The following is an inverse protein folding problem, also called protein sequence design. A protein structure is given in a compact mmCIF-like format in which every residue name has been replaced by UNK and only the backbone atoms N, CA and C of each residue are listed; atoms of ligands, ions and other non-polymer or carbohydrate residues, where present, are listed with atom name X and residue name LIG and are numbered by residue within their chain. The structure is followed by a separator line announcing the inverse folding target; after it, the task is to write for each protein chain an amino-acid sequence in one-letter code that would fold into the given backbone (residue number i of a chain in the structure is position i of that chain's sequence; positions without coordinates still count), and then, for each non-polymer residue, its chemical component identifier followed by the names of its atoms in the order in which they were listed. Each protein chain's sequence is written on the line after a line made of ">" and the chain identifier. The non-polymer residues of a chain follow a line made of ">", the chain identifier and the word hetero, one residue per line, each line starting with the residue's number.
data_IF_439244498397
#
_entry.id   IF_439244498397
#
_cell.length_a   1.000
_cell.length_b   1.000
_cell.length_c   1.000
_cell.angle_alpha   90.00
_cell.angle_beta   90.00
_cell.angle_gamma   90.00
#
_symmetry.space_group_name_H-M   'P 1'
#
loop_
_entity.id
_entity.type
_entity.pdbx_description
1 polymer ?
#
# COMPACT_ATOMS: atom_id res chain seq x y z
N UNK A 1 -20.25 23.89 -30.87
CA UNK A 1 -18.89 23.32 -30.55
C UNK A 1 -19.08 22.21 -29.38
N UNK A 2 -18.32 21.15 -29.24
CA UNK A 2 -18.51 20.04 -28.37
C UNK A 2 -18.52 19.63 -27.19
N UNK A 3 -19.57 19.08 -26.77
CA UNK A 3 -19.64 18.61 -25.04
C UNK A 3 -18.79 18.24 -25.00
N UNK A 4 -18.15 18.11 -23.71
CA UNK A 4 -16.89 17.43 -22.87
C UNK A 4 -17.86 15.91 -22.61
N UNK A 5 -18.10 14.87 -23.06
CA UNK A 5 -18.37 13.27 -22.78
C UNK A 5 -18.07 13.26 -21.34
N UNK A 6 -19.01 12.72 -20.39
CA UNK A 6 -18.62 12.24 -19.16
C UNK A 6 -17.61 10.97 -19.44
N UNK A 7 -17.35 10.26 -20.00
CA UNK A 7 -16.60 8.97 -19.93
C UNK A 7 -15.01 9.48 -20.07
N UNK A 8 -14.42 10.93 -20.01
CA UNK A 8 -12.94 11.58 -19.39
C UNK A 8 -13.04 11.72 -18.26
N UNK A 9 -13.84 11.89 -17.23
CA UNK A 9 -13.91 11.44 -15.78
C UNK A 9 -13.14 10.34 -15.31
N UNK A 10 -12.17 9.67 -16.04
CA UNK A 10 -11.07 8.25 -15.60
C UNK A 10 -10.81 9.36 -13.66
N UNK A 11 -11.44 8.74 -13.22
CA UNK A 11 -10.88 8.75 -11.57
C UNK A 11 -9.35 8.15 -11.62
N UNK A 12 -8.54 9.14 -11.90
CA UNK A 12 -7.04 8.73 -11.78
C UNK A 12 -6.37 8.30 -9.98
N UNK A 13 -6.08 7.42 -9.89
CA UNK A 13 -5.94 6.98 -8.88
C UNK A 13 -4.76 7.38 -8.44
N UNK A 14 -4.68 8.98 -8.12
CA UNK A 14 -3.26 9.74 -7.59
C UNK A 14 -3.04 9.90 -5.84
N UNK A 15 -3.66 8.78 -5.39
CA UNK A 15 -2.95 8.20 -3.71
C UNK A 15 -3.37 7.19 -3.35
N UNK A 16 -2.37 6.76 -2.88
CA UNK A 16 -2.69 5.44 -2.52
C UNK A 16 -2.23 4.55 -1.17
N UNK A 17 -2.60 4.30 -0.25
CA UNK A 17 -2.16 4.67 0.88
C UNK A 17 -1.87 2.42 1.54
N UNK A 18 -0.96 2.00 1.76
CA UNK A 18 -0.84 0.36 1.85
C UNK A 18 -0.87 0.77 3.60
N UNK A 19 -1.35 -0.33 3.90
CA UNK A 19 -1.90 -0.69 5.92
C UNK A 19 -1.60 -2.23 5.74
N UNK A 20 -0.87 -2.41 7.14
CA UNK A 20 -0.69 -3.18 7.94
C UNK A 20 -1.03 -3.23 8.75
N UNK A 21 -0.72 -4.12 10.42
CA UNK A 21 -1.15 -4.36 11.21
C UNK A 21 0.39 -3.30 11.89
N UNK A 22 1.31 -3.23 12.01
CA UNK A 22 2.37 -2.63 12.35
C UNK A 22 3.41 -1.77 11.56
N UNK A 23 3.09 -1.55 10.38
CA UNK A 23 3.63 -0.34 9.07
C UNK A 23 5.24 -0.29 9.69
N UNK A 24 5.77 -1.94 10.06
CA UNK A 24 7.39 -2.43 10.15
C UNK A 24 7.85 -3.56 8.63
N UNK A 25 6.71 -3.70 8.37
CA UNK A 25 6.65 -5.17 7.90
C UNK A 25 6.15 -5.15 6.49
N UNK A 26 5.03 -5.34 5.79
CA UNK A 26 4.14 -5.86 4.47
C UNK A 26 4.13 -4.14 4.12
N UNK A 27 3.04 -3.10 4.84
CA UNK A 27 2.76 -2.09 4.19
C UNK A 27 4.15 -1.38 3.57
N UNK A 28 5.20 -1.00 4.76
CA UNK A 28 6.39 -0.20 3.68
C UNK A 28 7.07 -1.08 2.69
N UNK A 29 7.05 -1.83 2.76
CA UNK A 29 7.29 -3.43 1.59
C UNK A 29 6.71 -2.49 0.49
N UNK A 30 5.34 -2.97 0.58
CA UNK A 30 4.05 -2.67 -0.32
C UNK A 30 4.18 -1.32 -1.01
N UNK A 31 4.68 -0.32 -0.07
CA UNK A 31 4.82 1.43 -0.76
C UNK A 31 6.28 1.43 -1.60
N UNK A 32 7.50 0.58 -0.72
CA UNK A 32 8.69 0.88 -1.72
C UNK A 32 8.51 0.07 -2.95
N UNK A 33 7.77 -1.28 -3.17
CA UNK A 33 7.79 -1.27 -4.74
C UNK A 33 6.95 -0.92 -5.44
N UNK A 34 6.14 -0.56 -4.98
CA UNK A 34 5.01 0.76 -5.82
C UNK A 34 6.14 1.72 -6.30
N UNK A 35 6.90 3.10 -5.28
CA UNK A 35 7.62 3.52 -5.94
C UNK A 35 8.64 3.34 -6.81
N UNK A 36 9.01 1.88 -6.66
CA UNK A 36 10.01 1.52 -7.84
C UNK A 36 9.63 1.22 -8.80
N UNK A 37 8.87 1.04 -8.76
CA UNK A 37 8.43 -0.06 -10.14
C UNK A 37 7.85 1.61 -11.08
N UNK A 38 6.78 1.92 -10.47
CA UNK A 38 6.71 3.11 -11.03
C UNK A 38 7.69 4.95 -11.08
N UNK A 39 9.05 4.32 -10.82
CA UNK A 39 10.39 5.29 -10.87
C UNK A 39 10.14 6.77 -9.81
N UNK A 40 9.25 6.68 -8.86
CA UNK A 40 8.90 7.74 -8.08
C UNK A 40 9.65 7.95 -6.82
N UNK A 41 10.01 8.86 -6.45
CA UNK A 41 10.84 9.85 -5.57
C UNK A 41 10.89 8.71 -3.48
N UNK A 42 11.43 8.74 -3.09
CA UNK A 42 12.03 7.92 -2.30
C UNK A 42 11.93 7.89 -0.91
N UNK A 43 11.46 8.94 -0.67
CA UNK A 43 11.19 10.17 0.54
C UNK A 43 9.82 10.03 0.40
N UNK A 44 9.18 9.61 1.91
CA UNK A 44 7.58 10.39 2.45
C UNK A 44 7.59 11.54 2.89
N UNK A 45 7.05 11.95 2.20
CA UNK A 45 6.41 13.75 2.07
C UNK A 45 6.29 14.37 1.12
N UNK A 46 7.24 13.77 -0.29
CA UNK A 46 6.99 14.87 -1.39
C UNK A 46 5.85 15.27 -2.25
N UNK A 47 4.73 16.03 -1.65
CA UNK A 47 3.52 16.61 -1.94
C UNK A 47 3.83 17.27 -3.72
N UNK A 48 4.48 16.59 -3.87
CA UNK A 48 4.99 17.58 -5.92
C UNK A 48 5.03 16.63 -7.46
N UNK A 49 4.21 15.39 -6.50
CA UNK A 49 4.16 14.39 -8.12
C UNK A 49 2.67 14.21 -8.09
N UNK A 50 2.45 13.75 -9.27
CA UNK A 50 0.76 13.48 -10.16
C UNK A 50 0.45 12.02 -9.49
N UNK A 51 1.35 11.50 -8.40
CA UNK A 51 1.43 10.28 -7.33
C UNK A 51 1.66 10.46 -6.33
N UNK A 52 0.97 10.33 -5.14
CA UNK A 52 0.98 10.43 -3.88
C UNK A 52 0.99 8.93 -3.23
N UNK A 53 2.04 8.54 -2.47
CA UNK A 53 2.15 6.98 -1.57
C UNK A 53 2.24 6.82 -0.28
N UNK A 54 2.06 6.37 0.55
CA UNK A 54 2.59 6.16 1.93
C UNK A 54 2.38 4.41 2.35
N UNK A 55 2.18 4.54 3.68
CA UNK A 55 2.13 2.96 3.72
C UNK A 55 2.12 3.63 5.52
N UNK A 56 0.84 3.06 6.36
CA UNK A 56 0.75 2.91 7.76
C UNK A 56 0.41 1.53 8.72
N UNK A 57 -0.01 2.06 9.97
CA UNK A 57 -0.74 0.71 10.44
C UNK A 57 -1.72 0.82 11.27
N UNK A 58 -2.63 -0.08 11.61
CA UNK A 58 -3.82 -0.24 12.25
C UNK A 58 -3.67 -0.32 13.84
N UNK A 59 -2.07 -0.66 14.14
CA UNK A 59 -1.88 -0.67 15.82
C UNK A 59 -0.89 0.53 16.03
N UNK A 60 -0.86 0.82 17.32
CA UNK A 60 -0.29 2.22 17.16
C UNK A 60 1.37 1.73 17.90
N UNK A 61 1.77 0.33 18.49
CA UNK A 61 2.98 -0.06 19.47
C UNK A 61 4.32 0.10 18.47
N UNK A 62 4.13 0.25 17.09
CA UNK A 62 5.32 0.51 16.37
C UNK A 62 5.91 1.90 16.03
N UNK A 63 5.19 2.99 16.07
CA UNK A 63 4.99 4.31 15.86
C UNK A 63 6.61 4.76 16.02
N UNK A 64 7.04 5.54 14.97
CA UNK A 64 8.18 5.71 14.81
C UNK A 64 9.67 4.35 14.80
N UNK A 65 9.13 3.18 14.48
CA UNK A 65 10.06 2.87 14.18
C UNK A 65 10.58 2.43 12.82
N UNK A 66 11.88 1.90 12.68
CA UNK A 66 12.24 1.79 11.56
C UNK A 66 11.49 0.20 10.42
N UNK A 67 11.74 0.30 9.22
CA UNK A 67 11.25 -1.34 9.07
C UNK A 67 12.13 -2.22 9.09
N UNK A 68 11.54 -3.45 9.52
CA UNK A 68 12.09 -4.69 10.07
C UNK A 68 13.31 -5.40 9.52
N UNK A 69 14.52 -5.65 9.93
CA UNK A 69 15.39 -5.68 9.49
C UNK A 69 15.54 -6.69 7.82
N UNK A 70 14.68 -7.98 8.38
CA UNK A 70 14.90 -8.86 7.30
C UNK A 70 13.85 -7.90 5.69
N UNK A 71 13.07 -7.16 6.56
CA UNK A 71 12.50 -7.07 4.87
C UNK A 71 13.33 -5.82 4.30
N UNK A 72 13.98 -5.13 5.17
CA UNK A 72 15.48 -4.49 4.45
C UNK A 72 16.40 -5.21 3.56
N UNK A 73 16.78 -6.34 4.25
CA UNK A 73 17.60 -7.39 4.23
C UNK A 73 17.35 -7.76 2.74
N UNK A 74 16.11 -8.04 2.06
CA UNK A 74 15.10 -8.43 1.43
C UNK A 74 14.93 -7.37 0.57
N UNK A 75 14.62 -6.25 0.37
CA UNK A 75 14.64 -5.32 -0.50
C UNK A 75 15.73 -4.32 -1.13
N UNK A 76 16.88 -4.55 -0.37
CA UNK A 76 18.02 -4.28 -0.50
C UNK A 76 18.66 -5.84 -2.25
N UNK A 77 18.37 -6.44 -2.04
CA UNK A 77 18.51 -7.59 -2.71
C UNK A 77 17.80 -7.59 -4.55
N UNK A 78 16.98 -6.87 -3.73
CA UNK A 78 15.88 -5.71 -5.44
C UNK A 78 16.09 -4.50 -5.72
N UNK A 79 17.01 -3.67 -4.98
CA UNK A 79 17.74 -2.55 -5.19
C UNK A 79 16.83 -1.69 -4.80
N UNK A 80 15.76 -2.12 -3.26
CA UNK A 80 15.13 -1.09 -3.02
C UNK A 80 15.64 -0.49 -1.80
N UNK A 81 15.71 0.49 -1.40
CA UNK A 81 16.01 1.32 0.10
C UNK A 81 14.89 1.12 1.20
N UNK A 82 14.60 0.57 1.71
CA UNK A 82 13.66 0.67 2.76
C UNK A 82 13.92 1.74 4.30
N UNK A 83 15.33 1.82 4.81
CA UNK A 83 15.95 2.50 5.31
C UNK A 83 15.54 3.92 5.97
N UNK A 84 14.96 4.43 4.99
CA UNK A 84 14.05 5.69 5.42
C UNK A 84 12.66 5.71 5.69
N UNK A 85 12.57 4.57 5.84
CA UNK A 85 10.83 4.47 6.60
C UNK A 85 10.80 4.60 7.93
N UNK A 86 9.60 5.11 8.15
CA UNK A 86 9.27 5.15 9.65
C UNK A 86 7.48 4.66 10.07
N UNK A 87 7.38 3.77 10.37
CA UNK A 87 6.28 3.47 11.06
C UNK A 87 5.18 4.56 11.51
N UNK A 88 4.33 4.54 11.03
CA UNK A 88 3.13 5.75 11.60
C UNK A 88 1.62 5.05 11.51
N UNK A 89 0.60 5.56 12.18
CA UNK A 89 -0.55 4.82 12.35
C UNK A 89 -1.11 5.95 11.37
N UNK A 90 -2.34 4.89 11.05
CA UNK A 90 -3.19 5.37 10.24
C UNK A 90 -4.68 6.66 11.00
N UNK A 91 -4.63 7.68 10.30
CA UNK A 91 -5.45 8.82 10.95
C UNK A 91 -6.85 8.78 10.56
N UNK A 92 -7.53 9.23 11.14
CA UNK A 92 -9.18 9.52 10.18
C UNK A 92 -9.24 10.44 8.80
N UNK A 93 -8.06 11.66 8.78
CA UNK A 93 -7.53 12.14 7.49
C UNK A 93 -7.22 11.61 6.57
N UNK A 94 -6.54 9.89 6.64
CA UNK A 94 -6.13 9.34 5.38
C UNK A 94 -7.19 8.73 4.89
N UNK A 95 -8.50 8.79 5.14
CA UNK A 95 -9.55 8.33 4.80
C UNK A 95 -10.30 9.40 3.39
N UNK A 96 -10.19 10.79 3.87
CA UNK A 96 -9.74 11.76 2.79
C UNK A 96 -8.83 11.96 1.98
N UNK A 97 -7.63 11.96 2.60
CA UNK A 97 -6.47 12.09 1.88
C UNK A 97 -6.25 11.20 0.70
N UNK A 98 -6.66 9.91 0.86
CA UNK A 98 -6.31 8.48 0.00
C UNK A 98 -7.50 8.33 -0.92
N UNK A 99 -7.80 8.25 -1.72
CA UNK A 99 -7.99 7.46 -2.80
C UNK A 99 -8.37 6.43 -3.15
N UNK A 100 -7.10 5.32 -2.89
CA UNK A 100 -7.25 4.34 -2.48
C UNK A 100 -6.29 3.69 -0.98
N UNK A 101 -7.29 2.50 -0.26
CA UNK A 101 -6.54 2.51 0.68
C UNK A 101 -6.25 0.54 0.43
N UNK A 102 -5.07 0.16 0.91
CA UNK A 102 -4.69 -1.16 0.09
C UNK A 102 -4.81 -1.78 1.82
N UNK A 103 -5.25 -3.01 2.07
CA UNK A 103 -4.77 -3.68 3.32
C UNK A 103 -4.11 -5.38 2.96
N UNK A 104 -3.62 -5.30 4.08
CA UNK A 104 -2.21 -6.34 3.47
C UNK A 104 -3.11 -7.84 3.82
N UNK A 105 -4.24 -7.82 4.89
CA UNK A 105 -4.76 -9.03 5.52
C UNK A 105 -6.48 -8.03 5.68
N UNK A 106 -7.52 -9.63 5.64
CA UNK A 106 -8.80 -9.31 6.27
C UNK A 106 -8.88 -8.59 7.79
N UNK A 107 -7.84 -8.78 8.55
CA UNK A 107 -7.61 -8.34 9.83
C UNK A 107 -7.53 -6.52 9.78
N UNK A 108 -6.52 -6.25 8.91
CA UNK A 108 -6.02 -4.73 8.79
C UNK A 108 -7.63 -4.46 7.78
N UNK A 109 -7.72 -4.71 6.71
CA UNK A 109 -9.35 -4.58 6.51
C UNK A 109 -10.27 -3.93 7.51
N UNK A 110 -10.48 -5.08 8.13
CA UNK A 110 -11.53 -5.00 9.29
C UNK A 110 -11.60 -3.83 10.06
N UNK A 111 -10.07 -3.57 10.47
CA UNK A 111 -10.03 -2.66 11.67
C UNK A 111 -9.88 -1.56 10.56
N UNK A 112 -9.60 -1.00 9.35
CA UNK A 112 -9.96 -0.12 8.50
C UNK A 112 -11.67 0.28 8.61
N UNK A 113 -12.28 -0.91 8.13
CA UNK A 113 -13.49 -0.58 8.05
C UNK A 113 -14.40 0.02 9.24
N UNK A 114 -14.06 -0.28 10.32
CA UNK A 114 -14.20 0.25 11.82
C UNK A 114 -13.90 1.34 12.00
N UNK A 115 -12.27 1.86 11.71
CA UNK A 115 -11.96 3.20 11.42
C UNK A 115 -12.46 4.37 10.51
N UNK A 116 -12.61 3.99 9.37
CA UNK A 116 -13.58 4.56 8.13
C UNK A 116 -15.10 4.85 8.34
N UNK A 117 -15.33 6.52 7.90
CA UNK A 117 -16.68 6.57 7.87
C UNK A 117 -17.52 6.22 6.51
N UNK A 118 -18.24 5.66 6.56
CA UNK A 118 -19.49 4.75 5.84
C UNK A 118 -19.00 5.12 4.30
N UNK A 119 -19.00 6.43 3.82
CA UNK A 119 -19.48 7.37 2.54
C UNK A 119 -17.87 6.93 2.11
N UNK A 120 -16.48 6.32 2.92
CA UNK A 120 -15.48 6.07 2.06
C UNK A 120 -15.14 4.97 2.32
N UNK A 121 -15.90 3.87 2.07
CA UNK A 121 -15.21 2.04 2.30
C UNK A 121 -15.31 1.71 1.54
N UNK A 122 -15.73 2.68 0.06
CA UNK A 122 -15.51 2.01 -1.11
C UNK A 122 -14.06 1.62 -1.59
N UNK A 123 -12.89 2.69 -0.92
CA UNK A 123 -11.94 2.63 -1.17
C UNK A 123 -11.10 1.93 -0.89
N UNK A 124 -11.75 1.35 -0.19
CA UNK A 124 -10.49 0.06 0.87
C UNK A 124 -10.38 -1.20 0.28
N UNK A 125 -9.25 -1.63 0.04
CA UNK A 125 -9.01 -3.02 -0.63
C UNK A 125 -8.45 -3.94 -0.22
N UNK A 126 -8.35 -5.26 -0.42
CA UNK A 126 -7.04 -5.77 -0.03
C UNK A 126 -6.31 -6.52 -1.28
N UNK A 127 -4.66 -6.59 -0.92
CA UNK A 127 -4.21 -6.33 -1.51
C UNK A 127 -4.09 -7.53 -2.73
N UNK A 128 -3.99 -8.88 -2.32
CA UNK A 128 -4.18 -10.03 -3.24
C UNK A 128 -5.41 -10.62 -3.57
N UNK A 129 -6.58 -10.35 -2.66
CA UNK A 129 -8.17 -10.84 -3.35
C UNK A 129 -8.36 -9.48 -4.33
N UNK A 130 -8.26 -8.51 -4.13
CA UNK A 130 -8.54 -7.10 -5.26
C UNK A 130 -7.47 -7.17 -6.38
N UNK A 131 -5.95 -7.72 -6.42
CA UNK A 131 -5.13 -7.62 -7.29
C UNK A 131 -4.38 -8.20 -7.88
N UNK A 132 -4.32 -9.71 -7.38
CA UNK A 132 -3.38 -10.36 -7.19
C UNK A 132 -4.18 -11.85 -7.33
N UNK A 133 -5.53 -12.47 -7.67
CA UNK A 133 -6.47 -13.56 -7.22
C UNK A 133 -5.89 -14.72 -7.61
N UNK A 134 -4.95 -14.66 -8.22
CA UNK A 134 -4.10 -15.68 -9.31
C UNK A 134 -3.24 -16.78 -7.99
N UNK A 135 -2.85 -15.57 -7.51
CA UNK A 135 -1.51 -16.27 -6.13
C UNK A 135 -2.70 -17.43 -5.54
N UNK A 136 -3.39 -17.91 -5.15
CA UNK A 136 -4.24 -19.13 -4.73
C UNK A 136 -4.22 -18.48 -3.05
N UNK A 137 -4.31 -17.18 -2.87
CA UNK A 137 -4.72 -17.13 -1.44
C UNK A 137 -5.14 -15.31 -1.54
N UNK A 138 -5.85 -15.06 -0.53
CA UNK A 138 -6.69 -13.59 -0.58
C UNK A 138 -5.78 -12.82 0.15
N UNK A 139 -4.54 -13.07 0.93
CA UNK A 139 -4.10 -12.19 1.96
C UNK A 139 -2.45 -12.43 2.53
N UNK A 140 -2.17 -11.07 2.16
CA UNK A 140 -0.24 -11.70 2.83
C UNK A 140 0.13 -11.76 4.14
N UNK A 141 0.25 -13.22 4.49
CA UNK A 141 0.82 -13.47 5.62
C UNK A 141 1.69 -12.54 6.55
N UNK A 142 1.59 -12.78 7.44
CA UNK A 142 2.31 -11.55 8.66
C UNK A 142 3.40 -12.61 9.00
N UNK A 143 4.68 -12.05 8.15
CA UNK A 143 5.94 -12.99 8.17
C UNK A 143 6.33 -12.33 10.00
N UNK A 144 5.92 -11.42 10.43
CA UNK A 144 6.08 -11.92 12.14
C UNK A 144 5.59 -12.39 12.88
N UNK A 145 4.78 -13.45 12.46
CA UNK A 145 4.10 -13.99 12.92
C UNK A 145 4.60 -15.81 12.64
N UNK A 146 4.28 -15.70 11.41
CA UNK A 146 4.35 -17.00 10.57
C UNK A 146 5.70 -17.52 9.96
N UNK A 147 6.76 -16.21 9.32
CA UNK A 147 8.03 -16.40 9.22
C UNK A 147 7.84 -16.44 7.63
N UNK A 148 8.82 -16.50 6.48
CA UNK A 148 9.07 -16.69 5.34
C UNK A 148 8.69 -15.14 4.43
N UNK A 149 9.67 -14.45 5.15
CA UNK A 149 9.71 -12.60 4.28
C UNK A 149 10.48 -12.46 3.14
N UNK A 150 11.34 -13.56 2.47
CA UNK A 150 11.15 -14.00 0.98
C UNK A 150 9.70 -14.21 -0.10
N UNK A 151 8.67 -15.21 0.52
CA UNK A 151 7.29 -15.77 0.15
C UNK A 151 6.43 -13.96 0.43
N UNK A 152 6.18 -13.85 1.58
CA UNK A 152 5.86 -12.06 1.43
C UNK A 152 6.40 -11.32 0.25
N UNK A 153 7.24 -11.44 0.28
CA UNK A 153 8.13 -9.92 -1.05
C UNK A 153 8.00 -10.25 -2.00
N UNK A 154 7.60 -11.56 -2.51
CA UNK A 154 7.04 -11.85 -3.73
C UNK A 154 5.43 -11.59 -3.82
N UNK A 155 4.98 -12.46 -3.02
CA UNK A 155 3.61 -11.98 -2.87
C UNK A 155 3.04 -10.42 -3.22
N UNK A 156 3.67 -9.24 -2.14
CA UNK A 156 3.33 -8.29 -2.35
C UNK A 156 3.73 -7.88 -3.56
N UNK A 157 4.79 -8.44 -4.37
CA UNK A 157 4.91 -7.67 -5.20
C UNK A 157 4.53 -8.01 -6.56
N UNK A 158 3.72 -8.91 -6.43
CA UNK A 158 2.37 -9.50 -7.87
C UNK A 158 1.26 -8.75 -7.15
N UNK A 159 1.01 -8.12 -5.87
CA UNK A 159 0.07 -7.67 -5.61
C UNK A 159 -0.09 -6.47 -6.33
N UNK A 160 1.00 -5.83 -6.16
CA UNK A 160 1.67 -4.29 -6.62
C UNK A 160 1.60 -4.34 -8.20
N UNK A 161 2.20 -5.29 -8.86
CA UNK A 161 2.11 -5.53 -10.56
C UNK A 161 0.35 -5.10 -11.28
N UNK A 162 -0.55 -6.15 -10.27
CA UNK A 162 -1.49 -6.34 -10.53
C UNK A 162 -2.83 -4.66 -10.27
N UNK A 163 -2.35 -4.48 -9.24
CA UNK A 163 -2.77 -2.83 -8.87
C UNK A 163 -2.43 -2.44 -9.92
N UNK A 164 -1.11 -1.61 -10.21
CA UNK A 164 -0.88 -0.86 -11.03
C UNK A 164 -1.32 -0.96 -12.14
N UNK A 165 -1.34 -2.23 -12.95
CA UNK A 165 -2.20 -2.72 -14.21
C UNK A 165 -3.77 -1.90 -14.04
N UNK A 166 -4.36 -2.73 -12.97
CA UNK A 166 -6.12 -2.64 -12.62
C UNK A 166 -6.66 -1.41 -12.62
N UNK A 167 -5.75 -0.57 -11.70
CA UNK A 167 -6.37 0.56 -11.89
C UNK A 167 -5.78 2.13 -12.85
N UNK A 168 -4.70 1.11 -13.82
CA UNK A 168 -4.47 1.98 -14.84
C UNK A 168 -3.46 2.75 -14.46
N UNK A 169 -2.42 2.71 -13.18
CA UNK A 169 -1.84 3.54 -12.77
C UNK A 169 -0.13 4.13 -13.74
N UNK A 170 -0.01 5.32 -13.73
CA UNK A 170 1.53 5.71 -14.42
C UNK A 170 2.34 6.55 -13.78
N UNK A 171 3.27 6.62 -13.94
CA UNK A 171 4.06 8.08 -13.24
C UNK A 171 4.57 8.85 -14.16
#
# INVERSE_FOLDING_TARGET
>A
MQGFSAEDLRIMVRSVLFVCLGNVNRSPTAEYIFRAKLNLPKAPGGSQGPLYVASAATGGHTEGDPAMREMIAAARKRGIDLTPHRARQVRKSDFETFDLIVAMDRSNLRNLSSMCPPQQKHKLKLLIRDYAPQCGTEEVPDPYYEGGHLGVFDLIEKGIEGLIEKEGISA
#
